data_IF_856067003599
#
_entry.id   IF_856067003599
#
_cell.length_a   1.000
_cell.length_b   1.000
_cell.length_c   1.000
_cell.angle_alpha   90.00
_cell.angle_beta   90.00
_cell.angle_gamma   90.00
#
_symmetry.space_group_name_H-M   'P 1'
#
loop_
_entity.id
_entity.type
_entity.pdbx_description
1 polymer ?
#
# COMPACT_ATOMS: atom_id res chain seq x y z
N UNK A 1 11.41 2.29 8.89
CA UNK A 1 11.38 1.12 8.81
C UNK A 1 11.18 0.73 7.67
N UNK A 2 11.23 0.17 7.19
CA UNK A 2 10.52 -0.58 6.18
C UNK A 2 9.60 -1.10 6.29
N UNK A 3 8.22 -1.14 6.11
CA UNK A 3 6.96 -1.66 6.12
C UNK A 3 6.78 -2.95 5.60
N UNK A 4 7.27 -3.53 4.77
CA UNK A 4 7.15 -4.66 4.57
C UNK A 4 8.07 -6.10 5.37
N UNK A 5 8.80 -5.60 5.96
CA UNK A 5 9.68 -6.47 7.10
C UNK A 5 9.21 -6.27 8.25
N UNK A 6 7.64 -5.23 8.75
CA UNK A 6 7.39 -5.11 9.59
C UNK A 6 6.45 -6.36 9.45
N UNK A 7 5.49 -6.47 8.72
CA UNK A 7 4.25 -6.97 8.11
C UNK A 7 4.20 -7.69 7.23
N UNK A 8 4.52 -9.07 6.99
CA UNK A 8 4.81 -9.68 5.86
C UNK A 8 3.62 -9.50 4.94
N UNK A 9 3.99 -9.98 3.54
CA UNK A 9 2.87 -9.71 2.57
C UNK A 9 2.33 -11.38 2.41
N UNK A 10 0.56 -11.25 2.49
CA UNK A 10 0.02 -12.28 2.57
C UNK A 10 0.14 -13.37 1.00
N UNK A 11 0.02 -14.53 1.27
CA UNK A 11 0.12 -15.45 0.60
C UNK A 11 -1.10 -16.05 0.34
N UNK A 12 -1.82 -15.98 -1.16
CA UNK A 12 -3.22 -16.46 -1.43
C UNK A 12 -2.72 -17.43 -2.71
N UNK A 13 -3.21 -18.79 -2.16
CA UNK A 13 -2.96 -19.97 -3.12
C UNK A 13 -1.82 -20.79 -3.42
N UNK A 14 -0.82 -20.29 -2.87
CA UNK A 14 0.91 -19.94 -3.20
C UNK A 14 1.05 -19.03 -3.93
N UNK A 15 0.61 -18.04 -4.24
CA UNK A 15 1.10 -16.60 -4.77
C UNK A 15 1.14 -15.72 -3.90
N UNK A 16 2.26 -15.48 -3.62
CA UNK A 16 3.06 -14.60 -2.36
C UNK A 16 3.05 -12.89 -3.14
N UNK A 17 2.24 -12.09 -2.21
CA UNK A 17 1.77 -10.56 -2.63
C UNK A 17 3.43 -9.65 -2.85
N UNK A 18 3.47 -9.21 -3.72
CA UNK A 18 5.61 -8.78 -4.05
C UNK A 18 4.50 -6.84 -4.17
N UNK A 19 5.21 -6.50 -3.20
CA UNK A 19 5.29 -4.67 -3.44
C UNK A 19 6.24 -4.50 -4.10
N UNK A 20 6.71 -3.25 -5.36
CA UNK A 20 7.75 -3.48 -6.17
C UNK A 20 8.06 -1.75 -5.27
N UNK A 21 6.89 -0.83 -5.69
CA UNK A 21 7.22 0.66 -4.79
C UNK A 21 5.88 1.22 -4.86
N UNK A 22 5.96 2.32 -4.32
CA UNK A 22 4.86 3.24 -4.20
C UNK A 22 5.26 4.67 -4.49
N UNK A 23 4.24 5.57 -5.00
CA UNK A 23 4.42 6.95 -5.24
C UNK A 23 3.29 7.70 -4.89
N UNK A 24 3.43 8.65 -4.32
CA UNK A 24 2.41 9.71 -4.58
C UNK A 24 1.82 10.54 -5.96
N UNK A 25 0.95 10.25 -6.09
CA UNK A 25 0.16 11.41 -7.94
C UNK A 25 -0.86 11.92 -7.54
N UNK A 26 -1.35 12.29 -6.25
CA UNK A 26 -2.04 13.46 -6.40
C UNK A 26 -1.58 13.77 -4.31
N UNK A 27 -2.32 15.19 -4.19
CA UNK A 27 -1.83 15.54 -2.95
C UNK A 27 -3.18 16.13 -2.22
N UNK A 28 -4.33 16.41 -2.77
CA UNK A 28 -5.31 16.89 -2.53
C UNK A 28 -6.62 16.07 -2.93
N UNK A 29 -6.96 14.65 -2.07
CA UNK A 29 -6.73 14.62 -1.13
C UNK A 29 -5.03 13.58 -1.33
N UNK A 30 -4.18 13.30 -0.48
CA UNK A 30 -3.21 12.32 -0.49
C UNK A 30 -3.64 11.09 -1.26
N UNK A 31 -2.90 10.78 -2.38
CA UNK A 31 -3.13 9.30 -3.44
C UNK A 31 -1.77 8.75 -3.55
N UNK A 32 -1.84 7.66 -2.86
CA UNK A 32 -0.53 6.84 -3.41
C UNK A 32 -0.84 5.35 -4.40
N UNK A 33 0.03 5.45 -5.26
CA UNK A 33 -0.29 4.17 -5.95
C UNK A 33 0.79 3.42 -6.00
N UNK A 34 0.54 1.97 -5.59
CA UNK A 34 1.41 0.96 -5.35
C UNK A 34 1.28 0.19 -6.46
N UNK A 35 2.55 -0.05 -6.59
CA UNK A 35 2.51 -1.26 -7.44
C UNK A 35 3.04 -2.56 -7.16
N UNK A 36 2.28 -3.41 -7.56
CA UNK A 36 2.45 -4.82 -6.94
C UNK A 36 2.49 -5.85 -8.58
N UNK A 37 2.61 -6.94 -7.85
CA UNK A 37 2.68 -8.21 -8.78
C UNK A 37 1.31 -8.55 -9.10
N UNK A 38 0.66 -8.65 -8.74
CA UNK A 38 -1.02 -8.86 -8.91
C UNK A 38 -1.99 -7.96 -7.72
N UNK A 39 -2.62 -6.87 -8.14
CA UNK A 39 -3.39 -6.25 -7.45
C UNK A 39 -4.88 -7.02 -6.38
N UNK A 40 -4.89 -8.20 -6.73
CA UNK A 40 -6.10 -8.79 -6.24
C UNK A 40 -5.67 -9.58 -5.21
N UNK A 41 -3.88 -9.91 -5.06
CA UNK A 41 -3.61 -10.49 -3.58
C UNK A 41 -3.36 -9.17 -2.81
N UNK A 42 -3.80 -8.14 -3.25
CA UNK A 42 -3.23 -7.20 -1.82
C UNK A 42 -4.91 -6.77 -1.41
N UNK A 43 -5.07 -7.72 -0.65
CA UNK A 43 -6.67 -7.66 0.47
C UNK A 43 -6.53 -6.03 1.53
N UNK A 44 -7.86 -6.15 1.32
CA UNK A 44 -8.59 -4.61 1.71
C UNK A 44 -7.61 -4.04 3.79
N UNK A 45 -7.55 -5.72 4.20
CA UNK A 45 -6.22 -5.42 5.79
C UNK A 45 -5.31 -4.91 5.29
N UNK A 46 -4.49 -5.56 4.25
CA UNK A 46 -3.03 -5.04 4.03
C UNK A 46 -2.99 -3.34 3.35
N UNK A 47 -4.23 -2.92 3.02
CA UNK A 47 -4.40 -1.97 2.06
C UNK A 47 -4.58 -0.90 3.52
N UNK A 48 -4.87 -1.06 4.42
CA UNK A 48 -5.46 -0.36 5.84
C UNK A 48 -3.88 -0.55 6.80
N UNK A 49 -3.35 -1.81 6.39
CA UNK A 49 -1.80 -1.78 7.03
C UNK A 49 -0.96 -0.68 6.78
N UNK A 50 -0.92 -0.60 5.42
CA UNK A 50 -0.27 0.41 4.67
C UNK A 50 -0.50 1.60 4.66
N UNK A 51 -1.71 2.34 4.88
CA UNK A 51 -2.72 3.41 5.27
C UNK A 51 -1.70 4.30 6.93
N UNK A 52 -2.12 2.88 7.26
CA UNK A 52 -1.87 3.30 8.88
C UNK A 52 -0.16 3.46 9.21
N UNK A 53 0.68 2.62 8.14
CA UNK A 53 2.15 2.87 8.23
C UNK A 53 2.20 4.75 7.39
N UNK A 54 1.24 5.00 6.66
CA UNK A 54 1.79 6.63 6.18
C UNK A 54 1.66 6.89 7.00
N UNK A 55 -0.03 6.82 7.47
CA UNK A 55 0.14 8.22 9.18
C UNK A 55 0.97 8.16 10.02
N UNK A 56 1.33 7.09 10.25
CA UNK A 56 2.69 7.15 11.54
C UNK A 56 3.93 7.62 10.77
N UNK A 57 4.11 7.76 9.95
CA UNK A 57 5.13 8.42 9.50
C UNK A 57 4.56 10.24 8.56
N UNK A 58 3.93 10.04 8.53
CA UNK A 58 3.44 11.60 8.03
C UNK A 58 2.43 11.94 8.42
N UNK A 59 2.71 13.53 8.47
CA UNK A 59 1.45 14.16 9.13
C UNK A 59 0.13 14.22 8.20
N UNK A 60 -0.65 13.56 8.15
CA UNK A 60 -1.80 13.37 7.41
C UNK A 60 -2.86 13.45 7.91
N UNK A 61 -3.14 14.25 9.58
CA UNK A 61 -4.36 14.45 10.33
C UNK A 61 -5.32 15.17 9.54
N UNK A 62 -6.53 15.01 9.83
CA UNK A 62 -7.83 15.80 9.17
C UNK A 62 -7.73 15.29 7.59
N UNK A 63 -7.18 14.58 6.67
CA UNK A 63 -7.36 14.21 5.20
C UNK A 63 -7.39 12.81 4.92
N UNK A 64 -8.32 12.34 4.12
CA UNK A 64 -8.29 10.82 4.01
C UNK A 64 -7.19 10.29 2.93
N UNK A 65 -6.53 9.71 2.91
CA UNK A 65 -5.29 9.30 2.10
C UNK A 65 -5.81 7.95 1.16
N UNK A 66 -5.57 8.08 0.15
CA UNK A 66 -6.30 7.62 -0.91
C UNK A 66 -5.31 6.13 -1.46
N UNK A 67 -5.52 4.80 -1.88
CA UNK A 67 -4.23 4.04 -2.44
C UNK A 67 -4.59 3.41 -3.04
N UNK A 68 -4.14 3.20 -4.43
CA UNK A 68 -4.60 2.66 -5.48
C UNK A 68 -3.15 1.12 -5.97
N UNK A 69 -3.87 0.22 -6.23
CA UNK A 69 -3.40 -1.00 -6.09
C UNK A 69 -3.34 -1.02 -7.96
N UNK A 70 -2.07 -1.14 -8.37
CA UNK A 70 -1.82 -1.34 -9.69
C UNK A 70 -0.78 -2.59 -10.01
N UNK A 71 -1.25 -3.16 -10.79
CA UNK A 71 0.05 -4.03 -11.78
C UNK A 71 1.24 -3.28 -12.15
N UNK A 72 2.29 -3.92 -11.94
CA UNK A 72 3.41 -3.63 -12.80
C UNK A 72 3.34 -4.36 -14.21
N UNK A 73 3.30 -3.30 -15.45
CA UNK A 73 3.87 -4.32 -16.28
C UNK A 73 5.02 -5.04 -16.91
#
# INVERSE_FOLDING_TARGET
MDAVAIHPTPTVNGKRLRIYYATQVVSGPPTFVVFVNNPDLMHFSYVRFLENQIRDHFDFNGTPIRIIKRSRK
#
